data_IF_928181782531
#
_entry.id   IF_928181782531
#
_cell.length_a   1.000
_cell.length_b   1.000
_cell.length_c   1.000
_cell.angle_alpha   90.00
_cell.angle_beta   90.00
_cell.angle_gamma   90.00
#
_symmetry.space_group_name_H-M   'P 1'
#
loop_
_entity.id
_entity.type
_entity.pdbx_description
1 polymer ?
#
# COMPACT_ATOMS: atom_id res chain seq x y z
N UNK A 1 10.64 10.53 -15.28
CA UNK A 1 10.77 9.48 -16.08
C UNK A 1 9.07 9.07 -16.23
N UNK A 2 9.39 8.88 -17.27
CA UNK A 2 8.23 8.13 -18.29
C UNK A 2 7.87 6.59 -19.05
N UNK A 3 8.09 5.78 -17.85
CA UNK A 3 8.19 4.05 -18.19
C UNK A 3 6.55 3.53 -18.33
N UNK A 4 6.41 2.57 -19.09
CA UNK A 4 5.27 1.76 -18.76
C UNK A 4 4.47 1.56 -17.33
N UNK A 5 5.69 1.46 -16.52
CA UNK A 5 5.36 1.01 -14.93
C UNK A 5 4.58 2.44 -14.41
N UNK A 6 5.14 3.37 -14.55
CA UNK A 6 5.07 5.04 -14.27
C UNK A 6 3.70 5.68 -14.79
N UNK A 7 3.30 5.16 -16.04
CA UNK A 7 2.41 5.48 -16.60
C UNK A 7 0.95 4.65 -16.04
N UNK A 8 1.03 2.92 -16.17
CA UNK A 8 0.42 2.32 -15.98
C UNK A 8 -0.11 2.40 -13.91
N UNK A 9 0.72 2.92 -13.32
CA UNK A 9 0.67 3.21 -12.00
C UNK A 9 -0.11 4.45 -10.97
N UNK A 10 0.52 5.58 -12.40
CA UNK A 10 0.24 6.47 -12.40
C UNK A 10 0.65 6.99 -11.14
N UNK A 11 2.47 7.03 -11.50
CA UNK A 11 3.44 7.09 -10.24
C UNK A 11 4.37 7.93 -11.23
N UNK A 12 5.20 8.98 -10.48
CA UNK A 12 6.34 10.06 -10.84
C UNK A 12 7.28 9.03 -11.27
N UNK A 13 8.03 8.34 -10.33
CA UNK A 13 8.96 7.39 -10.57
C UNK A 13 8.60 6.30 -10.47
N UNK A 14 9.40 5.28 -11.13
CA UNK A 14 9.36 4.02 -11.40
C UNK A 14 9.61 2.91 -9.90
N UNK A 15 9.26 3.45 -8.89
CA UNK A 15 9.85 3.14 -7.60
C UNK A 15 8.59 2.25 -6.71
N UNK A 16 8.96 1.25 -6.58
CA UNK A 16 7.98 0.60 -5.71
C UNK A 16 8.75 0.24 -4.10
N UNK A 17 7.80 0.72 -3.43
CA UNK A 17 8.52 0.13 -2.08
C UNK A 17 8.05 -1.69 -1.79
N UNK A 18 9.17 -2.09 -1.09
CA UNK A 18 9.14 -3.32 -0.48
C UNK A 18 7.57 -3.67 0.66
N UNK A 19 6.81 -4.57 0.66
CA UNK A 19 5.83 -4.58 1.42
C UNK A 19 6.80 -5.35 2.61
N UNK A 20 6.52 -4.51 4.02
CA UNK A 20 7.01 -5.43 5.15
C UNK A 20 6.26 -5.37 6.07
N UNK A 21 5.71 -6.32 6.90
CA UNK A 21 4.82 -6.73 8.25
C UNK A 21 5.24 -5.38 9.32
N UNK A 22 4.47 -4.83 9.73
CA UNK A 22 4.90 -3.86 11.08
C UNK A 22 5.36 -3.15 10.68
N UNK A 23 6.48 -2.75 9.37
CA UNK A 23 7.45 -1.74 9.37
C UNK A 23 6.51 -0.75 8.48
N UNK A 24 6.22 -1.57 7.16
CA UNK A 24 5.01 -0.81 6.19
C UNK A 24 4.03 -0.64 6.35
N UNK A 25 3.80 0.62 7.19
CA UNK A 25 2.40 0.85 7.63
C UNK A 25 2.04 2.18 6.96
N UNK A 26 1.09 2.93 7.04
CA UNK A 26 0.46 3.89 6.78
C UNK A 26 1.06 5.27 6.67
N UNK A 27 2.09 5.14 7.46
CA UNK A 27 3.24 6.47 7.73
C UNK A 27 4.31 6.38 6.50
N UNK A 28 4.71 5.18 6.58
CA UNK A 28 5.49 4.58 4.86
C UNK A 28 5.18 4.63 3.77
N UNK A 29 3.66 3.99 3.54
CA UNK A 29 3.24 4.22 2.94
C UNK A 29 2.72 5.59 2.19
N UNK A 30 2.52 6.27 2.87
CA UNK A 30 1.77 7.50 2.14
C UNK A 30 3.31 8.67 1.87
N UNK A 31 3.97 8.56 2.74
CA UNK A 31 5.03 9.15 2.47
C UNK A 31 6.25 8.50 1.10
N UNK A 32 6.11 7.23 0.79
CA UNK A 32 6.50 6.90 -0.54
C UNK A 32 5.78 7.32 -1.29
N UNK A 33 4.58 7.09 -1.41
CA UNK A 33 3.54 7.70 -2.27
C UNK A 33 3.76 9.52 -2.83
N UNK A 34 3.99 10.16 -1.37
CA UNK A 34 4.06 11.49 -1.80
C UNK A 34 5.09 11.88 -2.36
N UNK A 35 6.42 10.72 -2.25
CA UNK A 35 7.47 11.22 -3.05
C UNK A 35 7.52 10.83 -4.59
N UNK A 36 6.48 10.09 -4.87
CA UNK A 36 6.24 10.20 -6.21
C UNK A 36 6.68 8.68 -6.67
N UNK A 37 6.99 7.64 -6.03
CA UNK A 37 6.83 6.10 -6.00
C UNK A 37 5.42 5.58 -5.60
N UNK A 38 4.95 4.25 -5.97
CA UNK A 38 3.91 3.71 -4.84
C UNK A 38 4.57 2.91 -3.89
N UNK A 39 4.21 3.84 -2.86
CA UNK A 39 3.76 3.13 -1.12
C UNK A 39 2.99 2.05 -1.31
N UNK A 40 3.21 0.78 -0.41
CA UNK A 40 2.77 -0.46 -0.14
C UNK A 40 2.35 -0.25 1.68
N UNK A 41 1.26 -0.63 1.58
CA UNK A 41 0.87 -1.22 3.56
C UNK A 41 1.30 -2.77 3.35
N UNK A 42 2.07 -3.64 4.24
CA UNK A 42 2.53 -4.40 4.40
C UNK A 42 1.04 -4.96 5.78
N UNK A 43 0.11 -6.20 5.54
CA UNK A 43 -0.67 -6.48 6.01
C UNK A 43 0.03 -7.42 7.03
N UNK A 44 0.51 -8.68 6.50
CA UNK A 44 1.03 -9.30 7.27
C UNK A 44 0.30 -10.34 7.70
N UNK A 45 0.24 -10.52 9.02
CA UNK A 45 -0.53 -11.36 9.64
C UNK A 45 -1.85 -10.68 9.94
N UNK A 46 -2.24 -9.12 9.81
CA UNK A 46 -3.31 -8.43 10.90
C UNK A 46 -4.19 -9.05 10.18
N UNK A 47 -5.79 -8.22 10.83
CA UNK A 47 -6.92 -8.70 10.50
C UNK A 47 -7.30 -7.55 9.57
N UNK A 48 -8.57 -7.90 8.89
CA UNK A 48 -9.08 -7.25 7.53
C UNK A 48 -9.68 -6.03 7.97
N UNK A 49 -9.47 -5.64 9.77
CA UNK A 49 -10.33 -4.31 10.45
C UNK A 49 -9.18 -3.16 10.26
N UNK A 50 -8.09 -4.14 11.08
CA UNK A 50 -6.70 -3.06 10.85
C UNK A 50 -6.02 -2.76 9.89
N UNK A 51 -6.29 -3.49 8.53
CA UNK A 51 -6.24 -2.80 7.20
C UNK A 51 -7.03 -2.04 6.55
N UNK A 52 -8.12 -2.11 6.68
CA UNK A 52 -8.64 -0.84 6.84
C UNK A 52 -8.58 0.18 7.41
N UNK A 53 -8.26 0.50 8.88
CA UNK A 53 -7.80 1.41 9.44
C UNK A 53 -6.45 2.28 8.37
N UNK A 54 -5.74 1.09 8.33
CA UNK A 54 -4.25 1.60 7.89
C UNK A 54 -4.72 2.40 6.43
N UNK A 55 -5.59 1.76 5.58
CA UNK A 55 -6.16 2.33 4.41
C UNK A 55 -6.62 3.48 4.32
N UNK A 56 -7.64 3.74 5.36
CA UNK A 56 -8.13 5.29 5.73
C UNK A 56 -6.96 6.06 5.97
N UNK A 57 -6.24 5.67 7.24
CA UNK A 57 -5.38 6.86 7.40
C UNK A 57 -4.12 7.24 5.94
N UNK A 58 -4.22 6.03 5.45
CA UNK A 58 -3.53 6.43 4.13
C UNK A 58 -4.29 7.66 3.33
N UNK A 59 -5.61 7.61 3.08
CA UNK A 59 -6.26 7.77 2.04
C UNK A 59 -6.34 9.47 2.79
N UNK A 60 -6.19 9.69 4.32
CA UNK A 60 -5.96 11.05 4.78
C UNK A 60 -4.53 11.73 4.82
N UNK A 61 -3.42 11.32 4.32
CA UNK A 61 -2.30 12.05 4.36
C UNK A 61 -1.76 11.94 2.52
N UNK A 62 -2.52 11.02 1.69
CA UNK A 62 -2.12 11.15 0.34
C UNK A 62 -3.43 10.81 -0.51
N UNK A 63 -3.64 11.68 -1.73
CA UNK A 63 -4.47 11.52 -2.90
C UNK A 63 -3.58 10.44 -3.70
N UNK A 64 -2.25 10.05 -3.70
CA UNK A 64 -1.58 9.47 -4.75
C UNK A 64 -1.86 8.15 -4.79
N UNK A 65 -1.55 7.39 -5.59
CA UNK A 65 -1.79 5.69 -6.03
C UNK A 65 -0.88 5.51 -4.67
N UNK A 66 -1.51 4.16 -3.86
CA UNK A 66 -0.42 3.31 -2.87
C UNK A 66 -1.04 1.68 -2.78
N UNK A 67 -0.20 0.60 -2.47
CA UNK A 67 -0.57 -0.45 -2.69
C UNK A 67 -1.15 -1.44 -1.16
N UNK A 68 -1.60 -2.39 -1.43
CA UNK A 68 -1.48 -3.25 0.09
C UNK A 68 -0.89 -4.74 -0.17
N UNK A 69 0.10 -5.11 0.41
CA UNK A 69 0.54 -6.36 0.11
C UNK A 69 -0.12 -7.83 0.95
N UNK A 70 -1.12 -8.17 0.10
CA UNK A 70 -1.45 -9.80 1.13
C UNK A 70 -1.30 -10.62 1.26
N UNK A 71 -0.36 -11.32 2.27
CA UNK A 71 -0.17 -12.61 2.27
C UNK A 71 -1.48 -13.74 2.03
N UNK A 72 -1.28 -14.47 1.21
CA UNK A 72 -2.02 -15.48 0.87
C UNK A 72 -2.16 -16.45 2.68
N UNK A 73 -1.21 -16.91 3.01
CA UNK A 73 -1.22 -17.29 3.80
C UNK A 73 -2.32 -17.22 5.08
N UNK A 74 -2.61 -16.04 5.31
CA UNK A 74 -3.17 -14.97 6.42
C UNK A 74 -4.84 -15.91 5.98
N UNK A 75 -5.19 -15.95 7.62
CA UNK A 75 -6.62 -16.33 7.08
C UNK A 75 -7.50 -15.39 6.74
N UNK A 76 -7.22 -14.06 7.12
CA UNK A 76 -7.97 -13.07 6.57
C UNK A 76 -7.72 -12.76 5.30
N UNK A 77 -7.23 -13.58 4.55
CA UNK A 77 -6.66 -13.08 3.09
C UNK A 77 -8.04 -11.94 2.26
N UNK A 78 -8.77 -13.16 2.56
CA UNK A 78 -10.12 -13.02 1.32
C UNK A 78 -10.76 -11.79 1.88
N UNK A 79 -10.71 -11.65 3.33
CA UNK A 79 -11.72 -10.48 3.76
C UNK A 79 -10.67 -9.01 3.98
N UNK A 80 -9.55 -9.11 3.70
CA UNK A 80 -8.59 -8.05 3.54
C UNK A 80 -8.37 -7.54 1.71
N UNK A 81 -8.69 -8.55 0.93
CA UNK A 81 -9.26 -8.10 -0.17
C UNK A 81 -10.00 -7.52 -0.41
N UNK A 82 -11.22 -7.94 0.19
CA UNK A 82 -12.35 -7.17 0.25
C UNK A 82 -12.41 -5.67 0.37
N UNK A 83 -11.66 -5.52 1.54
CA UNK A 83 -11.81 -4.07 1.96
C UNK A 83 -10.79 -2.92 1.16
N UNK A 84 -9.71 -3.64 0.82
CA UNK A 84 -9.05 -3.01 -0.56
C UNK A 84 -9.83 -2.79 -1.75
#
# INVERSE_FOLDING_TARGET
MNTEITKLLNIKYPIIQGGMAWVADYHLAAAVSNAGGLGIIGAGGADAEFVREQIKKVKEKTDKPFGVNIMLMNPEADKIAQVV
#
